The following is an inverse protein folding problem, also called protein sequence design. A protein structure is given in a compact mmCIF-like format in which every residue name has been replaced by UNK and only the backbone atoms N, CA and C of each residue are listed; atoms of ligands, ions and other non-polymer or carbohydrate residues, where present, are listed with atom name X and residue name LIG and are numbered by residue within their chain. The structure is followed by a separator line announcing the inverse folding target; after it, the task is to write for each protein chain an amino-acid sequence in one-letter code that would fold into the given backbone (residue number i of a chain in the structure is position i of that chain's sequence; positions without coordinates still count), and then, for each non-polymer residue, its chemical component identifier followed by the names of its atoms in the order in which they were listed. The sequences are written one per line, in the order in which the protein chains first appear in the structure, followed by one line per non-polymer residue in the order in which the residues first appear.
data_IF_984690686790
#
_entry.id   IF_984690686790
#
_cell.length_a   1.000
_cell.length_b   1.000
_cell.length_c   1.000
_cell.angle_alpha   90.00
_cell.angle_beta   90.00
_cell.angle_gamma   90.00
#
_symmetry.space_group_name_H-M   'P 1'
#
loop_
_entity.id
_entity.type
_entity.pdbx_description
1 polymer ?
#
# COMPACT_ATOMS: atom_id res chain seq x y z
N UNK A 1 -7.23 2.71 -51.11
CA UNK A 1 -5.95 2.65 -51.67
C UNK A 1 -5.89 3.06 -49.84
N UNK A 2 -5.26 1.43 -49.35
CA UNK A 2 -4.60 1.33 -47.80
C UNK A 2 -3.65 1.56 -47.88
N UNK A 3 -3.62 2.10 -46.95
CA UNK A 3 -1.83 2.60 -45.74
C UNK A 3 -1.80 1.92 -45.41
N UNK A 4 -0.88 1.28 -46.00
CA UNK A 4 0.34 0.01 -44.96
C UNK A 4 1.14 0.64 -44.10
N UNK A 5 0.82 0.19 -43.20
CA UNK A 5 1.69 1.01 -41.95
C UNK A 5 2.45 -0.12 -42.19
N UNK A 6 3.88 0.12 -42.21
CA UNK A 6 5.02 -0.95 -42.11
C UNK A 6 5.39 -1.02 -40.59
N UNK A 7 5.29 -2.14 -39.77
CA UNK A 7 6.09 -2.25 -38.38
C UNK A 7 7.71 -2.38 -38.94
N UNK A 8 8.16 -1.52 -38.72
CA UNK A 8 9.86 -1.97 -38.64
C UNK A 8 10.06 -2.41 -37.11
N UNK A 9 10.75 -3.60 -36.98
CA UNK A 9 10.95 -4.23 -35.68
C UNK A 9 12.83 -3.95 -35.78
N UNK A 10 12.41 -2.64 -35.10
CA UNK A 10 14.01 -2.05 -34.90
C UNK A 10 13.89 -2.22 -32.91
N UNK A 11 14.92 -2.87 -32.26
CA UNK A 11 15.29 -3.36 -31.37
C UNK A 11 15.73 -1.69 -30.05
N UNK A 12 15.23 -1.17 -30.57
CA UNK A 12 14.65 0.23 -29.47
C UNK A 12 14.91 -0.38 -27.98
N UNK A 13 16.26 0.02 -27.41
CA UNK A 13 16.28 -0.16 -26.17
C UNK A 13 15.15 0.05 -25.46
N UNK A 14 14.92 -1.24 -24.54
CA UNK A 14 13.74 -0.74 -24.13
C UNK A 14 13.87 -0.17 -22.53
N UNK A 15 13.56 1.04 -22.80
CA UNK A 15 13.94 1.95 -21.62
C UNK A 15 12.85 1.33 -20.81
N UNK A 16 13.30 0.16 -19.71
CA UNK A 16 12.67 0.10 -18.73
C UNK A 16 12.12 1.47 -17.75
N UNK A 17 10.86 1.21 -17.38
CA UNK A 17 10.33 2.39 -16.00
C UNK A 17 11.31 2.32 -14.84
N UNK A 18 11.96 3.44 -14.41
CA UNK A 18 13.04 2.86 -12.96
C UNK A 18 12.47 3.61 -11.99
N UNK A 19 11.40 4.49 -12.02
CA UNK A 19 10.42 5.14 -11.24
C UNK A 19 9.32 5.34 -11.97
N UNK A 20 8.31 4.77 -11.27
CA UNK A 20 6.65 5.30 -11.91
C UNK A 20 5.76 5.81 -10.50
N UNK A 21 5.15 7.22 -10.73
CA UNK A 21 4.54 7.56 -9.56
C UNK A 21 3.18 8.13 -10.78
N UNK A 22 1.62 7.12 -10.18
CA UNK A 22 0.69 8.08 -10.71
C UNK A 22 -0.62 6.95 -10.31
N UNK A 23 -1.53 7.25 -11.19
CA UNK A 23 -3.01 6.77 -10.87
C UNK A 23 -3.55 5.06 -11.56
N UNK A 24 -3.64 4.32 -10.95
CA UNK A 24 -4.20 3.59 -11.76
C UNK A 24 -5.34 3.11 -10.82
N UNK A 25 -6.35 2.23 -12.17
CA UNK A 25 -7.65 2.33 -11.85
C UNK A 25 -7.88 1.03 -12.53
N UNK A 26 -7.38 0.19 -13.18
CA UNK A 26 -7.31 -0.80 -13.77
C UNK A 26 -6.52 -2.19 -13.44
N UNK A 27 -6.77 -3.39 -13.94
CA UNK A 27 -5.86 -4.27 -13.28
C UNK A 27 -4.92 -4.44 -14.95
N UNK A 28 -5.83 -3.90 -15.76
CA UNK A 28 -4.51 -4.13 -17.30
C UNK A 28 -3.42 -2.84 -17.08
N UNK A 29 -3.80 -2.18 -16.59
CA UNK A 29 -3.18 -0.56 -16.30
C UNK A 29 -1.60 -1.28 -14.76
N UNK A 30 -1.86 -2.36 -14.12
CA UNK A 30 -1.11 -2.73 -13.73
C UNK A 30 -0.10 -3.86 -14.39
N UNK A 31 -0.62 -4.73 -15.20
CA UNK A 31 -0.07 -5.73 -16.09
C UNK A 31 0.51 -4.70 -17.00
N UNK A 32 0.41 -3.58 -17.41
CA UNK A 32 1.14 -2.71 -18.59
C UNK A 32 2.20 -2.32 -17.72
N UNK A 33 1.91 -1.61 -16.29
CA UNK A 33 3.26 -1.02 -15.97
C UNK A 33 4.32 -2.26 -15.44
N UNK A 34 3.80 -3.64 -15.03
CA UNK A 34 4.86 -4.50 -14.57
C UNK A 34 5.07 -5.20 -16.18
N UNK A 35 4.75 -4.71 -17.14
CA UNK A 35 5.25 -5.36 -18.80
C UNK A 35 6.67 -4.34 -19.12
N UNK A 36 6.40 -3.07 -18.61
CA UNK A 36 7.60 -1.86 -18.94
C UNK A 36 8.30 -1.56 -17.89
N UNK A 37 7.95 -2.09 -16.36
CA UNK A 37 8.73 -1.51 -15.18
C UNK A 37 10.02 -2.96 -15.22
N UNK A 38 11.34 -2.11 -14.77
CA UNK A 38 12.67 -2.08 -14.61
C UNK A 38 12.80 -3.47 -13.53
N UNK A 39 13.00 -4.29 -13.46
CA UNK A 39 12.94 -5.06 -11.95
C UNK A 39 13.15 -4.92 -10.40
N UNK A 40 14.14 -3.30 -10.97
CA UNK A 40 14.55 -2.80 -9.56
C UNK A 40 13.38 -1.41 -9.93
N UNK A 41 12.64 -1.49 -10.37
CA UNK A 41 11.57 -0.25 -9.98
C UNK A 41 11.28 0.54 -8.73
N UNK A 42 11.60 1.71 -8.22
CA UNK A 42 10.68 2.30 -7.52
C UNK A 42 9.08 2.94 -7.79
N UNK A 43 8.41 2.11 -7.09
CA UNK A 43 6.82 2.26 -8.04
C UNK A 43 5.75 2.57 -6.88
N UNK A 44 5.15 4.06 -6.94
CA UNK A 44 4.52 4.46 -6.14
C UNK A 44 3.05 4.73 -7.18
N UNK A 45 2.09 3.86 -6.62
CA UNK A 45 0.53 3.67 -7.19
C UNK A 45 -0.27 4.14 -6.01
N UNK A 46 -1.20 5.18 -7.03
CA UNK A 46 -2.65 5.84 -5.88
C UNK A 46 -3.36 4.34 -6.80
N UNK A 47 -4.70 4.29 -6.13
CA UNK A 47 -5.32 2.82 -6.49
C UNK A 47 -6.82 3.40 -5.64
N UNK A 48 -7.76 3.76 -6.66
CA UNK A 48 -8.99 4.22 -5.72
C UNK A 48 -9.80 3.03 -5.80
N UNK A 49 -10.06 1.79 -5.85
CA UNK A 49 -10.83 0.57 -5.78
C UNK A 49 -9.27 -0.45 -5.47
N UNK A 50 -10.24 -1.29 -4.93
CA UNK A 50 -9.12 -2.95 -4.24
C UNK A 50 -8.66 -3.68 -5.72
N UNK A 51 -7.44 -3.40 -6.13
CA UNK A 51 -6.73 -3.92 -7.27
C UNK A 51 -5.90 -4.94 -6.73
N UNK A 52 -6.08 -5.75 -7.91
CA UNK A 52 -4.91 -7.10 -7.61
C UNK A 52 -3.45 -6.37 -7.93
N UNK A 53 -2.57 -6.34 -7.20
CA UNK A 53 -1.39 -5.66 -7.55
C UNK A 53 -0.28 -7.09 -7.64
N UNK A 54 -0.68 -8.32 -7.88
CA UNK A 54 0.56 -9.51 -7.94
C UNK A 54 1.27 -9.67 -9.34
N UNK A 55 0.73 -9.07 -10.40
CA UNK A 55 1.38 -8.84 -11.56
C UNK A 55 2.71 -7.98 -11.54
N UNK A 56 2.31 -7.05 -10.51
CA UNK A 56 4.16 -6.01 -10.29
C UNK A 56 5.95 -6.96 -9.51
N UNK A 57 4.96 -8.30 -9.22
CA UNK A 57 6.03 -9.41 -8.57
C UNK A 57 6.77 -9.65 -8.81
N UNK A 58 8.22 -8.94 -8.23
CA UNK A 58 10.02 -9.30 -8.62
C UNK A 58 10.14 -8.03 -9.37
N UNK A 59 8.81 -6.81 -9.85
CA UNK A 59 9.75 -5.54 -10.56
C UNK A 59 9.66 -4.45 -9.91
N UNK A 60 9.80 -4.53 -8.60
CA UNK A 60 10.25 -3.35 -7.68
C UNK A 60 11.19 -3.35 -6.78
N UNK A 61 11.58 -2.60 -6.64
CA UNK A 61 12.42 -2.28 -5.32
C UNK A 61 11.89 -1.85 -4.03
N UNK A 62 11.14 -0.83 -4.46
CA UNK A 62 10.30 -0.14 -3.52
C UNK A 62 8.57 -0.40 -4.28
N UNK A 63 7.66 -0.40 -3.33
CA UNK A 63 6.32 -0.18 -3.69
C UNK A 63 5.49 0.85 -2.17
N UNK A 64 5.00 1.63 -3.07
CA UNK A 64 4.23 2.56 -2.50
C UNK A 64 2.55 2.87 -2.64
N UNK A 65 1.58 2.15 -2.00
CA UNK A 65 0.29 2.10 -2.49
C UNK A 65 -0.29 3.06 -1.51
N UNK A 66 -0.94 4.11 -2.38
CA UNK A 66 -1.96 4.97 -1.91
C UNK A 66 -3.33 4.77 -2.34
N UNK A 67 -3.97 4.40 -0.69
CA UNK A 67 -5.41 3.79 -1.12
C UNK A 67 -6.22 4.97 -0.56
N UNK A 68 -7.62 5.69 -0.86
CA UNK A 68 -8.34 6.04 0.33
C UNK A 68 -9.12 4.64 1.25
N UNK A 69 -9.77 5.30 2.16
CA UNK A 69 -10.01 4.03 3.17
C UNK A 69 -11.53 3.12 1.72
N UNK A 70 -11.35 1.84 2.00
CA UNK A 70 -12.42 1.03 1.14
C UNK A 70 -13.53 0.58 1.91
N UNK A 71 -14.27 1.33 2.22
CA UNK A 71 -15.90 1.10 2.40
C UNK A 71 -16.56 -0.34 2.11
N UNK A 72 -16.27 -0.79 1.08
CA UNK A 72 -16.64 -2.26 0.54
C UNK A 72 -15.59 -3.25 0.73
N UNK A 73 -16.16 -4.71 1.00
CA UNK A 73 -15.43 -6.16 1.24
C UNK A 73 -15.38 -6.32 0.50
N UNK A 74 -14.71 -5.37 -0.96
CA UNK A 74 -14.17 -6.29 -1.83
C UNK A 74 -13.31 -6.76 -2.22
N UNK A 75 -12.47 -7.84 -2.21
CA UNK A 75 -11.28 -8.97 -1.99
C UNK A 75 -10.27 -7.99 -2.87
N UNK A 76 -9.36 -7.18 -2.55
CA UNK A 76 -7.95 -7.15 -3.38
C UNK A 76 -7.19 -8.10 -3.17
N UNK A 77 -6.37 -8.13 -4.29
CA UNK A 77 -5.29 -9.67 -3.93
C UNK A 77 -4.17 -8.72 -2.44
N UNK A 78 -3.96 -9.87 -1.48
CA UNK A 78 -3.06 -9.63 -0.75
C UNK A 78 -1.56 -9.28 -1.34
N UNK A 79 -1.02 -8.55 -0.91
CA UNK A 79 0.32 -8.09 -0.85
C UNK A 79 1.27 -8.78 -1.01
N UNK A 80 2.50 -8.97 -1.81
CA UNK A 80 3.23 -9.83 -1.95
C UNK A 80 4.53 -9.84 -0.64
N UNK A 81 5.15 -10.88 -0.02
CA UNK A 81 5.59 -10.03 1.03
C UNK A 81 7.04 -9.06 1.08
N UNK A 82 7.87 -9.16 -0.69
CA UNK A 82 9.10 -9.26 -0.85
C UNK A 82 9.03 -8.65 -2.32
N UNK A 83 9.91 -6.98 -2.25
CA UNK A 83 9.96 -6.08 -0.90
C UNK A 83 8.91 -5.87 0.07
N UNK A 84 9.07 -5.28 1.37
CA UNK A 84 7.68 -5.26 2.04
C UNK A 84 7.25 -3.47 1.76
N UNK A 85 5.92 -3.74 1.53
CA UNK A 85 5.46 -2.92 0.89
C UNK A 85 5.42 -1.53 2.30
N UNK A 86 5.12 -0.27 1.36
CA UNK A 86 4.36 0.79 2.29
C UNK A 86 3.12 0.84 2.15
N UNK A 87 2.30 1.01 2.56
CA UNK A 87 0.77 1.52 2.45
C UNK A 87 0.36 2.68 3.24
N UNK A 88 -0.17 3.40 2.43
CA UNK A 88 -0.87 4.83 2.62
C UNK A 88 -2.20 4.97 2.51
N UNK A 89 -2.83 5.04 3.77
CA UNK A 89 -4.25 5.37 3.62
C UNK A 89 -4.52 6.90 3.60
N UNK A 90 -5.18 7.44 2.41
CA UNK A 90 -5.63 8.77 2.49
C UNK A 90 -6.85 9.50 3.05
N UNK A 91 -7.21 9.74 3.48
CA UNK A 91 -7.87 10.96 4.26
C UNK A 91 -8.70 9.99 4.78
N UNK A 92 -8.29 9.30 6.50
CA UNK A 92 -9.13 8.28 7.10
C UNK A 92 -10.09 9.68 7.74
N UNK A 93 -11.72 9.78 8.04
CA UNK A 93 -12.26 10.48 8.38
C UNK A 93 -12.66 10.22 10.00
N UNK A 94 -13.20 10.73 10.56
CA UNK A 94 -13.57 10.83 12.05
C UNK A 94 -14.87 9.02 11.80
N UNK A 95 -14.97 8.31 12.62
CA UNK A 95 -15.63 7.08 13.01
C UNK A 95 -15.16 6.03 11.92
N UNK A 96 -14.00 6.16 11.12
CA UNK A 96 -13.77 5.41 9.96
C UNK A 96 -12.53 4.24 10.40
N UNK A 97 -11.95 4.36 11.73
CA UNK A 97 -10.77 3.53 11.56
C UNK A 97 -11.08 1.77 11.63
N UNK A 98 -12.56 1.52 11.86
CA UNK A 98 -12.95 0.02 11.60
C UNK A 98 -12.55 -0.30 10.04
N UNK A 99 -12.92 0.82 9.10
CA UNK A 99 -12.49 0.41 7.73
C UNK A 99 -11.44 0.83 6.82
N UNK A 100 -10.43 1.89 7.82
CA UNK A 100 -9.22 1.77 7.56
C UNK A 100 -8.14 0.69 8.13
N UNK A 101 -8.78 -0.47 9.13
CA UNK A 101 -8.13 -1.43 9.76
C UNK A 101 -8.67 -2.41 8.39
N UNK A 102 -10.14 -2.83 7.81
CA UNK A 102 -10.33 -3.96 6.75
C UNK A 102 -9.27 -2.89 5.56
N UNK A 103 -9.06 -1.73 5.51
CA UNK A 103 -8.15 -1.66 4.15
C UNK A 103 -6.99 -1.95 4.47
N UNK A 104 -6.02 -1.92 5.69
CA UNK A 104 -5.00 -2.60 5.67
C UNK A 104 -4.96 -3.75 5.88
N UNK A 105 -5.72 -4.97 6.23
CA UNK A 105 -5.84 -6.01 6.37
C UNK A 105 -6.21 -6.67 5.13
N UNK A 106 -7.28 -6.11 3.70
CA UNK A 106 -7.42 -6.32 2.69
C UNK A 106 -5.93 -6.42 2.16
N UNK A 107 -4.71 -4.78 2.13
CA UNK A 107 -3.59 -5.03 1.50
C UNK A 107 -2.56 -5.84 2.60
N UNK A 108 -2.86 -6.12 3.39
CA UNK A 108 -1.86 -7.25 4.05
C UNK A 108 -1.35 -7.82 3.55
N UNK A 109 0.24 -7.86 3.67
CA UNK A 109 0.92 -8.43 2.65
C UNK A 109 1.04 -10.47 3.05
N UNK A 110 1.22 -11.50 2.56
CA UNK A 110 0.83 -12.74 3.01
C UNK A 110 1.85 -13.57 4.20
N UNK A 111 3.19 -12.26 4.65
CA UNK A 111 3.67 -12.21 5.63
C UNK A 111 3.46 -11.55 6.90
N UNK A 112 2.44 -10.83 6.47
CA UNK A 112 1.71 -9.33 7.43
C UNK A 112 2.40 -8.78 8.00
N UNK A 113 3.89 -8.67 7.04
CA UNK A 113 4.62 -7.35 7.35
C UNK A 113 4.59 -6.48 6.05
N UNK A 114 4.40 -4.84 6.88
CA UNK A 114 4.95 -4.03 5.71
C UNK A 114 6.26 -3.37 6.39
N UNK A 115 6.50 -2.63 5.40
CA UNK A 115 7.73 -1.72 5.23
C UNK A 115 7.15 -0.47 6.54
N UNK A 116 5.80 0.37 6.42
CA UNK A 116 5.36 1.41 7.16
C UNK A 116 4.08 1.32 6.64
N UNK A 117 3.53 1.42 7.55
CA UNK A 117 1.76 2.05 7.18
C UNK A 117 1.40 3.61 7.73
N UNK A 118 1.09 4.29 6.90
CA UNK A 118 0.64 5.72 6.85
C UNK A 118 -0.19 6.19 7.38
N UNK A 119 -0.87 7.10 7.62
CA UNK A 119 -2.86 7.52 7.67
C UNK A 119 -2.32 9.05 7.07
N UNK A 120 -2.27 9.66 5.82
CA UNK A 120 -1.98 10.78 5.42
C UNK A 120 -3.87 11.22 5.28
N UNK A 121 -3.40 12.65 6.01
CA UNK A 121 -4.72 13.83 6.47
C UNK A 121 -5.76 13.25 7.52
N UNK A 122 -5.52 12.13 8.50
CA UNK A 122 -6.19 11.93 9.27
C UNK A 122 -6.90 12.59 10.35
N UNK A 123 -8.31 12.34 10.53
CA UNK A 123 -9.21 12.92 11.31
C UNK A 123 -9.55 11.92 12.25
N UNK A 124 -8.62 10.74 12.59
CA UNK A 124 -9.16 10.05 13.50
C UNK A 124 -8.97 10.39 14.76
N UNK A 125 -9.74 10.55 15.93
CA UNK A 125 -8.99 10.21 17.44
C UNK A 125 -8.04 9.33 17.65
N UNK A 126 -7.32 10.02 18.99
CA UNK A 126 -6.56 9.24 19.92
C UNK A 126 -7.24 7.81 19.94
N UNK A 127 -8.42 7.80 20.75
CA UNK A 127 -9.13 6.59 20.98
C UNK A 127 -9.19 6.03 19.75
N UNK A 128 -9.95 6.28 19.08
CA UNK A 128 -9.82 5.31 17.52
C UNK A 128 -8.34 4.63 16.82
N UNK A 129 -7.36 5.81 16.99
CA UNK A 129 -6.02 5.41 16.74
C UNK A 129 -5.82 4.24 17.60
N UNK A 130 -6.11 3.75 18.77
CA UNK A 130 -5.69 3.00 19.61
C UNK A 130 -6.45 1.99 19.48
N UNK A 131 -7.72 1.93 19.19
CA UNK A 131 -8.11 0.95 18.41
C UNK A 131 -8.26 -0.12 17.03
N UNK A 132 -8.12 1.01 16.28
CA UNK A 132 -7.15 0.43 14.76
C UNK A 132 -5.75 -0.37 15.60
N UNK A 133 -4.73 0.28 15.80
CA UNK A 133 -3.73 -0.36 16.60
C UNK A 133 -3.68 -1.87 17.20
N UNK A 134 -5.02 -1.97 18.14
CA UNK A 134 -5.22 -3.07 18.57
C UNK A 134 -6.05 -3.86 17.82
N UNK A 135 -6.57 -3.89 17.22
CA UNK A 135 -7.08 -4.62 16.22
C UNK A 135 -6.04 -5.16 15.03
N UNK A 136 -5.58 -4.05 14.77
CA UNK A 136 -4.41 -4.27 13.74
C UNK A 136 -2.97 -5.29 14.44
N UNK A 137 -2.35 -5.48 15.89
CA UNK A 137 -1.54 -6.42 16.11
C UNK A 137 -2.57 -7.45 16.67
N UNK A 138 -3.56 -8.15 17.15
CA UNK A 138 -4.29 -8.88 17.21
C UNK A 138 -4.54 -9.86 16.20
N UNK A 139 -4.94 -8.88 14.86
CA UNK A 139 -4.55 -10.01 13.42
C UNK A 139 -2.72 -9.84 13.31
N UNK A 140 -2.08 -9.74 13.82
CA UNK A 140 -0.51 -9.65 13.62
C UNK A 140 -0.02 -9.25 12.86
N UNK A 141 -0.56 -8.12 12.60
CA UNK A 141 0.02 -6.92 11.17
C UNK A 141 1.49 -6.31 12.40
N UNK A 142 2.39 -6.24 11.22
CA UNK A 142 3.53 -5.82 12.20
C UNK A 142 4.42 -4.67 10.93
N UNK A 143 4.93 -3.46 10.72
CA UNK A 143 5.56 -2.90 10.21
C UNK A 143 7.45 -3.17 10.67
N UNK A 144 8.15 -2.76 9.93
CA UNK A 144 10.12 -3.20 9.93
C UNK A 144 10.00 -2.01 10.98
N UNK A 145 9.16 -1.48 11.87
CA UNK A 145 10.12 -0.34 13.07
C UNK A 145 9.99 -1.62 14.20
N UNK A 146 10.59 -1.35 15.31
CA UNK A 146 11.00 -1.71 16.61
C UNK A 146 10.88 -1.28 17.90
N UNK A 147 10.36 -1.85 18.81
CA UNK A 147 10.18 -1.41 20.02
C UNK A 147 8.28 -1.17 20.15
N UNK A 148 7.38 -0.41 21.12
CA UNK A 148 6.12 -0.18 21.40
C UNK A 148 5.27 -0.14 20.25
N UNK A 149 4.32 -0.72 20.01
CA UNK A 149 3.34 -0.38 18.81
C UNK A 149 2.31 1.29 19.48
N UNK A 150 2.46 1.98 18.18
CA UNK A 150 1.89 3.05 18.85
C UNK A 150 1.20 3.83 17.15
N UNK A 151 0.80 4.90 17.28
CA UNK A 151 0.99 5.99 16.45
C UNK A 151 1.77 7.12 16.65
N UNK A 152 2.88 7.69 15.62
CA UNK A 152 3.34 8.34 15.73
C UNK A 152 3.31 10.19 15.12
N UNK A 153 3.26 11.35 14.80
CA UNK A 153 3.51 11.56 13.78
C UNK A 153 4.65 11.86 12.69
N UNK A 154 4.32 11.78 11.35
CA UNK A 154 5.44 11.64 10.20
C UNK A 154 5.40 12.32 9.41
N UNK A 155 6.25 14.16 9.81
CA UNK A 155 5.72 14.87 9.12
C UNK A 155 4.45 15.96 8.95
N UNK A 156 4.47 16.69 7.98
CA UNK A 156 3.33 17.49 8.05
C UNK A 156 1.71 16.21 7.53
N UNK A 157 0.84 16.90 8.42
CA UNK A 157 -0.81 15.74 8.01
C UNK A 157 -0.18 14.72 8.38
N UNK A 158 0.74 13.67 8.59
CA UNK A 158 0.68 11.99 8.46
C UNK A 158 0.83 11.66 9.92
N UNK A 159 0.24 10.67 9.91
CA UNK A 159 0.73 9.54 11.04
C UNK A 159 1.19 8.43 10.77
N UNK A 160 2.43 7.68 10.92
CA UNK A 160 2.77 6.58 11.07
C UNK A 160 2.35 5.92 11.88
N UNK A 161 1.73 4.06 12.08
CA UNK A 161 1.59 3.51 12.56
C UNK A 161 2.71 2.52 13.07
N UNK A 162 3.12 2.13 14.18
CA UNK A 162 4.41 1.10 14.39
C UNK A 162 3.60 0.02 15.22
N UNK A 163 3.97 -0.94 14.17
CA UNK A 163 2.91 -2.18 14.56
C UNK A 163 4.32 -3.32 14.94
N UNK A 164 4.49 -3.33 16.30
CA UNK A 164 5.43 -3.97 17.15
C UNK A 164 4.97 -5.50 17.62
N UNK A 165 6.04 -6.18 17.98
CA UNK A 165 5.74 -7.32 19.19
C UNK A 165 4.85 -7.15 20.23
N UNK A 166 5.07 -5.65 20.67
CA UNK A 166 4.78 -5.26 21.99
C UNK A 166 3.50 -4.77 22.06
N UNK A 167 2.23 -4.87 22.94
CA UNK A 167 1.26 -4.19 22.40
C UNK A 167 1.07 -2.62 22.61
N UNK A 168 0.15 -2.35 22.52
CA UNK A 168 0.22 -0.45 22.70
C UNK A 168 0.51 0.14 24.06
N UNK A 169 1.58 0.71 24.48
CA UNK A 169 1.34 1.54 25.31
C UNK A 169 0.06 1.84 26.46
N UNK A 170 -0.32 1.52 27.46
CA UNK A 170 -1.69 1.62 28.13
C UNK A 170 -2.81 0.76 28.05
N UNK A 171 -2.09 -0.61 28.17
CA UNK A 171 -2.61 -1.76 29.14
C UNK A 171 -2.80 -1.32 30.50
N UNK A 172 -4.09 -1.04 31.04
CA UNK A 172 -4.63 -1.13 32.59
C UNK A 172 -5.90 -2.13 32.09
N UNK A 173 -6.55 -3.24 32.32
CA UNK A 173 -7.60 -4.01 32.33
C UNK A 173 -8.55 -2.53 33.08
#
# INVERSE_FOLDING_TARGET
MEKKVFMETTDYLRSKIKSFQGHIRTEAGIAALASAAAASASIHIRVEAPLNLSALHGKYAELHVCTPVLDTAVAAAPLLALPSPVLQVLSPGAGTWEAVARTVLTYAPRCKKFWAIELCQSALSEEEERLLLMLLHERHIRTNDAGTTRAEPHGAQRRRLRLCEDPPANFSP
#
